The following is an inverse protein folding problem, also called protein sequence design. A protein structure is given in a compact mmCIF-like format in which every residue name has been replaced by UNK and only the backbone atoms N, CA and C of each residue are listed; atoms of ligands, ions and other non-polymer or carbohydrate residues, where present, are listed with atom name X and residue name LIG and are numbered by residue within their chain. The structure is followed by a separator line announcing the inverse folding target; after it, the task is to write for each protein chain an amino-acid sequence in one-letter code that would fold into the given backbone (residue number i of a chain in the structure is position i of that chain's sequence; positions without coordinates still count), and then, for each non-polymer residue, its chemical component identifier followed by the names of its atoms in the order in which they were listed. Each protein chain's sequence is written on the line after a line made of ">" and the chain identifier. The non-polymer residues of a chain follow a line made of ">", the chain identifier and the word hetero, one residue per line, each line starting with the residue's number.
data_IF_998681561795
#
_entry.id   IF_998681561795
#
_cell.length_a   1.000
_cell.length_b   1.000
_cell.length_c   1.000
_cell.angle_alpha   90.00
_cell.angle_beta   90.00
_cell.angle_gamma   90.00
#
_symmetry.space_group_name_H-M   'P 1'
#
loop_
_entity.id
_entity.type
_entity.pdbx_description
1 polymer ?
#
# COMPACT_ATOMS: atom_id res chain seq x y z
N UNK A 1 27.68 0.38 2.14
CA UNK A 1 26.33 1.75 1.60
C UNK A 1 25.20 0.79 1.40
N UNK A 2 24.61 0.36 2.40
CA UNK A 2 23.59 -0.72 2.16
C UNK A 2 22.62 0.41 1.38
N UNK A 3 22.24 0.72 -0.24
CA UNK A 3 21.63 2.28 -0.97
C UNK A 3 20.19 0.84 -0.86
N UNK A 4 18.97 1.83 -0.34
CA UNK A 4 17.91 1.30 -0.19
C UNK A 4 17.27 0.63 -1.71
N UNK A 5 17.21 -0.82 -1.59
CA UNK A 5 16.11 -1.15 -3.22
C UNK A 5 15.61 -0.27 -3.85
N UNK A 6 15.63 0.50 -5.04
CA UNK A 6 14.20 0.83 -5.91
C UNK A 6 12.95 0.38 -5.41
N UNK A 7 12.89 -0.48 -5.17
CA UNK A 7 11.76 -1.86 -4.95
C UNK A 7 11.14 -1.06 -3.72
N UNK A 8 11.74 -0.89 -2.10
CA UNK A 8 11.88 -0.73 -0.92
C UNK A 8 11.55 0.53 -1.04
N UNK A 9 11.96 1.84 -1.94
CA UNK A 9 11.60 3.24 -1.87
C UNK A 9 10.09 3.09 -2.60
N UNK A 10 9.84 2.61 -3.68
CA UNK A 10 8.34 2.66 -4.46
C UNK A 10 7.53 1.93 -3.51
N UNK A 11 7.98 1.09 -2.37
CA UNK A 11 7.15 0.25 -1.93
C UNK A 11 6.57 1.54 -0.65
N UNK A 12 7.68 1.92 0.21
CA UNK A 12 7.34 2.96 1.09
C UNK A 12 6.66 4.45 0.36
N UNK A 13 6.58 4.46 -0.36
CA UNK A 13 6.43 5.92 -1.13
C UNK A 13 4.83 5.49 -1.17
N UNK A 14 4.63 4.25 -2.31
CA UNK A 14 2.91 3.88 -1.97
C UNK A 14 2.77 3.79 -1.29
N UNK A 15 2.90 3.26 0.53
CA UNK A 15 2.51 2.81 1.51
C UNK A 15 2.38 4.15 2.05
N UNK A 16 3.19 5.35 1.95
CA UNK A 16 2.94 6.94 2.48
C UNK A 16 1.97 7.56 1.90
N UNK A 17 1.78 7.22 0.42
CA UNK A 17 0.85 8.40 -0.26
C UNK A 17 -0.82 6.98 -0.37
N UNK A 18 -0.92 6.11 0.04
CA UNK A 18 -1.94 5.69 -0.30
C UNK A 18 -2.75 5.63 1.36
N UNK A 19 -1.65 5.68 2.63
CA UNK A 19 -2.07 5.25 3.72
C UNK A 19 -2.19 7.51 4.08
N UNK A 20 -2.31 8.11 3.59
CA UNK A 20 -2.11 9.71 3.60
C UNK A 20 -3.42 10.01 3.27
N UNK A 21 -3.50 9.45 2.10
CA UNK A 21 -4.91 9.38 0.98
C UNK A 21 -6.30 8.77 1.88
N UNK A 22 -5.83 7.72 2.24
CA UNK A 22 -6.96 6.94 3.40
C UNK A 22 -7.27 7.66 4.54
N UNK A 23 -6.67 8.02 5.22
CA UNK A 23 -6.59 8.96 6.15
C UNK A 23 -7.50 10.48 5.98
N UNK A 24 -7.14 10.84 4.89
CA UNK A 24 -7.82 12.13 4.71
C UNK A 24 -9.12 11.78 4.32
N UNK A 25 -9.29 10.78 3.32
CA UNK A 25 -10.81 10.43 3.05
C UNK A 25 -11.69 9.62 3.94
N UNK A 26 -10.97 8.72 4.78
CA UNK A 26 -11.82 8.20 5.98
C UNK A 26 -11.29 8.32 6.94
N UNK A 27 -10.16 8.97 7.57
CA UNK A 27 -9.85 9.07 8.96
C UNK A 27 -10.75 10.16 9.78
N UNK A 28 -10.87 10.01 11.18
CA UNK A 28 -11.53 10.28 12.48
C UNK A 28 -10.71 11.43 13.04
N UNK A 29 -9.26 10.98 13.13
CA UNK A 29 -8.40 11.09 14.33
C UNK A 29 -7.03 11.10 13.95
N UNK A 30 -5.90 11.71 13.98
CA UNK A 30 -4.69 11.01 13.53
C UNK A 30 -4.21 10.21 14.18
N UNK A 31 -4.52 9.55 15.58
CA UNK A 31 -4.28 8.52 16.36
C UNK A 31 -4.64 7.13 15.20
N UNK A 32 -5.20 7.59 14.28
CA UNK A 32 -5.40 6.39 13.27
C UNK A 32 -4.05 6.61 11.97
N UNK A 33 -3.63 7.80 12.10
CA UNK A 33 -2.84 7.36 10.57
C UNK A 33 -1.86 6.24 10.78
N UNK A 34 -0.97 5.76 12.22
CA UNK A 34 -0.36 4.52 11.79
C UNK A 34 -1.07 3.67 11.47
N UNK A 35 -2.06 3.26 12.09
CA UNK A 35 -3.11 2.16 11.72
C UNK A 35 -3.16 2.02 10.28
N UNK A 36 -3.94 3.39 9.44
CA UNK A 36 -3.96 3.08 8.16
C UNK A 36 -2.52 3.04 7.31
N UNK A 37 -1.17 3.23 7.87
CA UNK A 37 -0.27 2.94 7.01
C UNK A 37 0.70 1.59 6.94
N UNK A 38 0.15 1.31 8.29
CA UNK A 38 0.45 -0.42 8.61
C UNK A 38 -0.31 -1.23 7.31
N UNK A 39 -1.50 -0.63 6.90
CA UNK A 39 -2.88 -1.57 6.74
C UNK A 39 -2.23 -1.12 5.23
N UNK A 40 -1.64 -0.18 4.88
CA UNK A 40 -1.10 -0.16 3.22
C UNK A 40 -0.07 -0.80 2.88
N UNK A 41 1.22 -0.82 4.11
CA UNK A 41 2.09 -1.54 3.70
C UNK A 41 1.99 -3.08 3.94
N UNK A 42 0.92 -3.49 4.21
CA UNK A 42 0.65 -5.02 4.55
C UNK A 42 -0.28 -5.08 3.05
N UNK A 43 -0.89 -4.50 2.11
CA UNK A 43 -1.32 -4.53 0.76
C UNK A 43 -0.80 -4.39 0.15
N UNK A 44 0.45 -3.86 0.07
CA UNK A 44 1.32 -3.41 -0.96
C UNK A 44 2.50 -4.75 -0.77
N UNK A 45 3.00 -5.01 0.57
CA UNK A 45 3.78 -6.36 0.64
C UNK A 45 3.19 -7.38 0.08
N UNK A 46 2.09 -7.84 0.69
CA UNK A 46 1.07 -8.93 0.22
C UNK A 46 1.18 -9.43 -1.27
N UNK A 47 0.94 -7.96 -2.33
CA UNK A 47 0.64 -8.09 -3.50
C UNK A 47 2.12 -8.47 -4.13
N UNK A 48 3.27 -7.83 -3.59
CA UNK A 48 4.73 -7.96 -4.40
C UNK A 48 5.06 -9.22 -3.65
N UNK A 49 5.15 -10.03 -2.95
CA UNK A 49 5.73 -10.98 -2.05
C UNK A 49 5.03 -11.92 -2.71
N UNK A 50 3.47 -12.35 -2.91
CA UNK A 50 2.79 -13.16 -3.27
C UNK A 50 2.64 -13.20 -5.08
N UNK A 51 3.71 -12.35 -5.53
CA UNK A 51 3.91 -12.12 -7.10
C UNK A 51 2.72 -11.81 -7.41
N UNK A 52 1.08 -11.52 -7.17
CA UNK A 52 -0.20 -11.77 -7.66
C UNK A 52 -0.05 -10.57 -8.90
N UNK A 53 0.07 -10.46 -10.20
CA UNK A 53 -0.32 -10.44 -11.19
C UNK A 53 -1.43 -10.26 -11.86
N UNK A 54 -1.95 -9.37 -12.08
CA UNK A 54 -3.47 -9.50 -13.24
C UNK A 54 -2.80 -9.68 -14.42
N UNK A 55 -3.47 -10.38 -15.13
CA UNK A 55 -3.28 -10.51 -16.76
C UNK A 55 -3.65 -9.60 -17.62
N UNK A 56 -3.26 -8.55 -17.03
CA UNK A 56 -3.00 -7.13 -17.92
C UNK A 56 -1.31 -6.73 -17.98
N UNK A 57 -0.98 -7.23 -19.11
CA UNK A 57 0.35 -6.69 -19.45
C UNK A 57 1.06 -5.40 -19.00
N UNK A 58 0.93 -5.44 -17.86
CA UNK A 58 1.46 -3.59 -17.26
C UNK A 58 2.94 -3.76 -17.26
N UNK A 59 3.37 -3.11 -17.23
CA UNK A 59 5.04 -3.04 -16.51
C UNK A 59 5.44 -2.57 -15.41
N UNK A 60 6.31 -3.74 -14.39
CA UNK A 60 6.19 -3.87 -13.11
C UNK A 60 7.75 -2.86 -13.12
N UNK A 61 7.83 -1.81 -12.67
CA UNK A 61 9.01 -0.86 -12.35
C UNK A 61 9.47 -1.29 -10.58
N UNK A 62 11.08 -1.52 -11.02
CA UNK A 62 11.63 -2.00 -10.04
C UNK A 62 11.17 -3.14 -9.38
N UNK A 63 10.29 -4.15 -10.59
CA UNK A 63 9.46 -5.64 -9.67
C UNK A 63 8.53 -5.59 -9.47
N UNK A 64 7.88 -4.13 -8.71
CA UNK A 64 6.77 -3.92 -8.00
C UNK A 64 5.82 -3.39 -8.85
N UNK A 65 4.72 -4.96 -8.27
CA UNK A 65 3.76 -4.57 -9.44
C UNK A 65 2.15 -3.69 -8.69
N UNK A 66 2.59 -2.34 -9.73
CA UNK A 66 2.19 -0.93 -8.78
C UNK A 66 0.52 -0.99 -8.25
N UNK A 67 -0.17 -1.79 -10.06
CA UNK A 67 -1.32 -1.51 -9.60
C UNK A 67 -2.07 -2.82 -8.75
N UNK A 68 -1.69 -3.65 -9.03
CA UNK A 68 -2.20 -4.84 -7.56
C UNK A 68 -1.94 -4.42 -6.31
N UNK A 69 -0.27 -3.72 -5.74
CA UNK A 69 -0.29 -3.58 -5.06
C UNK A 69 -1.29 -2.09 -4.41
N UNK A 70 -1.56 -1.78 -5.07
CA UNK A 70 -2.30 -0.16 -5.26
C UNK A 70 -3.68 -0.85 -4.56
N UNK A 71 -4.25 -1.72 -5.32
CA UNK A 71 -5.85 -2.41 -5.31
C UNK A 71 -5.41 -2.79 -3.60
N UNK A 72 -4.59 -3.59 -3.57
CA UNK A 72 -4.62 -4.38 -2.62
C UNK A 72 -4.43 -3.61 -1.44
N UNK A 73 -3.78 -2.38 -1.31
CA UNK A 73 -3.33 -1.58 -0.22
C UNK A 73 -4.72 -1.45 0.28
N UNK A 74 -5.59 -0.46 -0.90
CA UNK A 74 -6.86 -0.07 -0.74
C UNK A 74 -8.28 -1.04 -0.39
N UNK A 75 -8.41 -2.01 -0.58
CA UNK A 75 -9.09 -2.96 0.10
C UNK A 75 -8.62 -3.15 1.31
N UNK A 76 -7.46 -3.50 1.95
CA UNK A 76 -7.15 -3.42 3.41
C UNK A 76 -7.56 -2.38 3.72
N UNK A 77 -7.22 -1.03 3.40
CA UNK A 77 -7.68 0.01 4.28
C UNK A 77 -9.09 0.33 4.21
N UNK A 78 -9.65 0.06 2.93
CA UNK A 78 -11.60 -0.08 3.58
C UNK A 78 -11.66 -0.70 4.78
N UNK A 79 -11.43 -1.99 4.52
CA UNK A 79 -11.62 -3.11 5.52
C UNK A 79 -11.32 -2.46 7.19
N UNK A 80 -10.51 -2.01 7.08
CA UNK A 80 -9.74 -1.74 8.74
C UNK A 80 -10.62 0.03 8.93
N UNK A 81 -10.80 0.47 7.40
CA UNK A 81 -11.67 1.68 8.23
C UNK A 81 -12.97 1.40 8.75
N UNK A 82 -13.64 0.30 7.81
CA UNK A 82 -15.11 0.01 8.30
C UNK A 82 -14.81 -0.71 10.03
N UNK A 83 -13.75 -1.61 10.58
CA UNK A 83 -13.47 -2.34 11.04
C UNK A 83 -13.03 -1.29 12.43
N UNK A 84 -13.04 -0.05 12.55
CA UNK A 84 -12.68 0.45 13.10
C UNK A 84 -13.32 2.50 13.34
N UNK A 85 -14.55 2.16 13.04
CA UNK A 85 -16.05 3.21 13.02
C UNK A 85 -16.59 2.30 15.06
#
# INVERSE_FOLDING_TARGET
>A
MSVLSPAALLLLLLTTTHATLAHALLGRTWRQLPIFWVAAAAGCLIATVLGWRFPLNLPTPAGVPMLEASLLAWVVLIVVSRLRL
#
